data_IF_556309077667
#
_entry.id   IF_556309077667
#
_cell.length_a   1.000
_cell.length_b   1.000
_cell.length_c   1.000
_cell.angle_alpha   90.00
_cell.angle_beta   90.00
_cell.angle_gamma   90.00
#
_symmetry.space_group_name_H-M   'P 1'
#
loop_
_entity.id
_entity.type
_entity.pdbx_description
1 polymer ?
#
# COMPACT_ATOMS: atom_id res chain seq x y z
N UNK A 1 41.62 15.52 -35.32
CA UNK A 1 42.71 15.41 -33.88
C UNK A 1 41.58 16.76 -32.86
N UNK A 2 41.26 15.69 -32.03
CA UNK A 2 40.76 16.22 -30.66
C UNK A 2 39.98 14.85 -29.55
N UNK A 3 40.83 14.38 -29.26
CA UNK A 3 40.85 12.66 -28.58
C UNK A 3 40.72 13.80 -26.74
N UNK A 4 39.55 14.14 -26.93
CA UNK A 4 39.03 14.51 -25.65
C UNK A 4 37.31 13.70 -25.42
N UNK A 5 37.43 12.52 -24.35
CA UNK A 5 36.58 12.21 -23.67
C UNK A 5 36.89 10.45 -23.13
N UNK A 6 38.33 10.50 -22.95
CA UNK A 6 38.39 9.29 -22.15
C UNK A 6 38.68 9.62 -20.50
N UNK A 7 36.97 10.34 -20.12
CA UNK A 7 37.27 10.14 -18.98
C UNK A 7 36.20 8.42 -18.41
N UNK A 8 36.87 7.91 -17.22
CA UNK A 8 36.73 6.86 -16.60
C UNK A 8 35.71 6.36 -16.46
N UNK A 9 34.72 5.87 -17.62
CA UNK A 9 33.69 5.06 -17.70
C UNK A 9 33.55 4.14 -17.03
N UNK A 10 33.92 3.37 -16.45
CA UNK A 10 33.60 1.92 -16.09
C UNK A 10 32.38 1.00 -16.06
N UNK A 11 31.85 1.78 -16.95
CA UNK A 11 30.29 0.84 -17.86
C UNK A 11 30.98 -0.50 -18.02
N UNK A 12 30.78 -1.36 -16.89
CA UNK A 12 30.66 -2.69 -17.43
C UNK A 12 29.44 -2.85 -17.61
N UNK A 13 29.11 -3.32 -18.65
CA UNK A 13 27.66 -3.58 -18.92
C UNK A 13 27.15 -5.07 -18.51
N UNK A 14 26.78 -5.25 -17.71
CA UNK A 14 26.25 -6.27 -17.17
C UNK A 14 24.93 -6.75 -17.97
N UNK A 15 25.56 -8.14 -18.71
CA UNK A 15 24.22 -8.50 -19.46
C UNK A 15 23.57 -9.88 -18.63
N UNK A 16 24.07 -10.40 -17.71
CA UNK A 16 23.49 -11.89 -16.65
C UNK A 16 22.07 -11.27 -16.25
N UNK A 17 21.45 -12.07 -16.60
CA UNK A 17 19.82 -12.02 -15.79
C UNK A 17 19.81 -13.47 -15.18
N UNK A 18 19.45 -12.99 -14.31
CA UNK A 18 19.07 -13.87 -13.33
C UNK A 18 17.68 -14.42 -13.02
N UNK A 19 16.81 -15.26 -13.43
CA UNK A 19 15.63 -15.91 -13.10
C UNK A 19 14.99 -16.01 -12.19
N UNK A 20 13.97 -15.90 -11.74
CA UNK A 20 13.61 -16.55 -10.07
C UNK A 20 13.67 -17.74 -10.61
N UNK A 21 13.83 -18.41 -9.09
CA UNK A 21 14.09 -19.92 -8.97
C UNK A 21 12.34 -20.87 -9.32
N UNK A 22 12.63 -21.94 -9.49
CA UNK A 22 11.34 -22.77 -9.32
C UNK A 22 10.39 -22.48 -8.29
N UNK A 23 11.07 -22.57 -7.12
CA UNK A 23 10.43 -22.50 -5.86
C UNK A 23 10.08 -21.09 -5.27
N UNK A 24 10.25 -19.79 -5.73
CA UNK A 24 9.91 -18.57 -6.01
C UNK A 24 8.75 -18.82 -6.65
N UNK A 25 8.35 -18.95 -8.06
CA UNK A 25 7.78 -19.00 -8.72
C UNK A 25 6.25 -19.99 -8.55
N UNK A 26 6.99 -20.64 -7.43
CA UNK A 26 5.38 -21.99 -7.20
C UNK A 26 4.39 -21.14 -6.14
N UNK A 27 5.33 -19.82 -5.36
CA UNK A 27 4.34 -18.89 -4.51
C UNK A 27 4.28 -17.94 -4.85
N UNK A 28 4.98 -17.57 -6.31
CA UNK A 28 4.62 -15.48 -6.42
C UNK A 28 3.10 -16.26 -6.92
N UNK A 29 2.31 -14.73 -6.76
CA UNK A 29 0.61 -14.37 -7.08
C UNK A 29 1.00 -14.16 -8.57
N UNK A 30 1.84 -13.52 -9.40
CA UNK A 30 2.47 -13.59 -10.46
C UNK A 30 3.32 -14.07 -10.65
N UNK A 31 3.76 -14.61 -11.82
CA UNK A 31 4.67 -15.17 -12.73
C UNK A 31 5.29 -15.24 -14.29
N UNK A 32 4.07 -13.97 -14.95
CA UNK A 32 4.20 -13.99 -16.42
C UNK A 32 4.07 -11.98 -16.58
N UNK A 33 4.38 -11.62 -17.61
CA UNK A 33 4.00 -9.99 -17.91
C UNK A 33 2.30 -9.82 -18.51
N UNK A 34 1.21 -10.82 -18.15
CA UNK A 34 0.12 -10.41 -18.46
C UNK A 34 -0.52 -9.23 -17.81
N UNK A 35 -0.28 -9.12 -16.92
CA UNK A 35 -0.64 -8.11 -15.98
C UNK A 35 -0.22 -6.52 -16.94
N UNK A 36 0.72 -6.83 -17.31
CA UNK A 36 1.03 -5.29 -17.99
C UNK A 36 0.10 -5.09 -19.68
N UNK A 37 -0.30 -6.20 -19.51
CA UNK A 37 -0.42 -6.44 -21.62
C UNK A 37 -1.94 -5.95 -21.31
N UNK A 38 -2.78 -6.91 -19.86
CA UNK A 38 -3.89 -6.63 -19.17
C UNK A 38 -4.27 -5.01 -19.11
N UNK A 39 -3.30 -4.15 -17.93
CA UNK A 39 -2.99 -2.81 -17.99
C UNK A 39 -2.87 -1.92 -18.92
N UNK A 40 -2.35 -2.42 -19.79
CA UNK A 40 -2.35 -1.73 -21.12
C UNK A 40 -3.61 -1.88 -22.11
N UNK A 41 -3.98 -2.92 -22.48
CA UNK A 41 -5.37 -2.93 -23.17
C UNK A 41 -6.72 -2.39 -22.05
N UNK A 42 -6.98 -2.28 -21.32
CA UNK A 42 -7.99 -1.41 -20.38
C UNK A 42 -7.74 -0.77 -19.14
N UNK A 43 -6.56 0.19 -19.02
CA UNK A 43 -6.21 0.50 -17.85
C UNK A 43 -7.74 1.39 -16.90
N UNK A 44 -8.75 1.75 -17.20
CA UNK A 44 -9.51 2.02 -16.09
C UNK A 44 -10.32 0.34 -15.57
N UNK A 45 -10.24 -0.52 -16.52
CA UNK A 45 -11.01 -2.26 -15.96
C UNK A 45 -9.96 -2.66 -15.07
N UNK A 46 -8.41 -2.68 -15.70
CA UNK A 46 -7.45 -3.12 -14.72
C UNK A 46 -8.00 -2.28 -13.47
N UNK A 47 -7.47 -1.20 -13.24
CA UNK A 47 -7.81 -0.34 -12.10
C UNK A 47 -8.98 -0.75 -10.71
N UNK A 48 -10.06 -1.15 -11.55
CA UNK A 48 -11.33 -1.30 -11.20
C UNK A 48 -10.99 -2.77 -10.16
N UNK A 49 -10.53 -3.72 -11.21
CA UNK A 49 -10.64 -4.74 -10.51
C UNK A 49 -9.17 -4.67 -9.32
N UNK A 50 -8.60 -4.41 -9.68
CA UNK A 50 -7.23 -4.01 -7.99
C UNK A 50 -8.32 -3.40 -7.29
N UNK A 51 -9.01 -2.30 -7.02
CA UNK A 51 -9.78 -1.54 -6.37
C UNK A 51 -10.82 -2.64 -5.25
N UNK A 52 -11.48 -4.07 -6.02
CA UNK A 52 -12.06 -4.71 -5.48
C UNK A 52 -11.63 -5.74 -4.02
N UNK A 53 -9.96 -5.31 -4.24
CA UNK A 53 -9.18 -6.17 -2.93
C UNK A 53 -9.63 -5.01 -1.54
N UNK A 54 -10.43 -3.71 -1.70
CA UNK A 54 -10.89 -3.34 -0.63
C UNK A 54 -11.85 -3.63 -0.06
N UNK A 55 -12.26 -3.33 0.62
CA UNK A 55 -13.62 -3.36 1.49
C UNK A 55 -14.23 -1.44 1.14
N UNK A 56 -15.27 -1.55 0.39
CA UNK A 56 -16.00 -0.14 0.13
C UNK A 56 -17.04 -0.27 0.81
N UNK A 57 -17.37 1.16 1.45
CA UNK A 57 -19.01 1.24 2.07
C UNK A 57 -19.48 1.26 0.98
N UNK A 58 -19.48 2.58 -0.03
CA UNK A 58 -20.33 2.84 -1.05
C UNK A 58 -19.47 2.58 -2.36
N UNK A 59 -19.68 1.30 -3.44
CA UNK A 59 -18.78 1.67 -4.45
C UNK A 59 -18.86 2.71 -5.34
N UNK A 60 -17.70 2.96 -6.09
CA UNK A 60 -17.21 3.85 -7.09
C UNK A 60 -18.48 3.98 -7.92
N UNK A 61 -18.61 5.48 -9.17
CA UNK A 61 -19.64 5.09 -9.91
C UNK A 61 -18.87 5.10 -11.17
N UNK A 62 -17.81 6.27 -10.93
CA UNK A 62 -16.83 6.41 -12.10
C UNK A 62 -15.02 6.16 -11.53
N UNK A 63 -14.35 5.42 -12.21
CA UNK A 63 -13.21 5.03 -12.46
C UNK A 63 -12.16 6.12 -11.52
N UNK A 64 -12.16 6.61 -13.28
CA UNK A 64 -11.13 7.91 -13.50
C UNK A 64 -11.37 8.90 -13.94
N UNK A 65 -11.67 10.27 -13.57
CA UNK A 65 -11.82 11.58 -14.30
C UNK A 65 -10.33 12.38 -14.27
N UNK A 66 -10.10 12.57 -15.34
CA UNK A 66 -8.47 13.27 -15.25
C UNK A 66 -8.52 14.17 -16.17
N UNK A 67 -8.70 15.60 -15.58
CA UNK A 67 -8.62 16.73 -16.13
C UNK A 67 -7.20 17.75 -16.04
N UNK A 68 -6.10 17.51 -16.83
CA UNK A 68 -4.52 17.18 -16.59
C UNK A 68 -4.73 19.14 -15.33
N UNK A 69 -3.81 19.02 -14.77
CA UNK A 69 -3.15 18.25 -14.11
C UNK A 69 -3.56 17.13 -12.55
N UNK A 70 -5.02 17.25 -13.04
CA UNK A 70 -5.77 16.84 -11.87
C UNK A 70 -6.58 15.76 -12.17
N UNK A 71 -6.66 14.63 -11.18
CA UNK A 71 -6.69 13.30 -11.37
C UNK A 71 -7.87 12.84 -10.36
N UNK A 72 -8.89 12.16 -10.68
CA UNK A 72 -9.62 11.67 -9.29
C UNK A 72 -10.14 10.30 -9.78
N UNK A 73 -9.73 9.84 -8.66
CA UNK A 73 -9.92 7.99 -8.89
C UNK A 73 -11.68 7.52 -8.19
N UNK A 74 -11.67 6.86 -8.81
CA UNK A 74 -13.08 6.17 -7.93
C UNK A 74 -14.21 6.69 -7.01
N UNK A 75 -14.60 7.96 -8.05
CA UNK A 75 -15.43 9.04 -7.76
C UNK A 75 -16.82 8.16 -7.45
N UNK A 76 -17.69 8.73 -6.21
CA UNK A 76 -18.52 8.16 -5.45
C UNK A 76 -18.12 6.68 -4.56
N UNK A 77 -17.33 6.68 -4.57
CA UNK A 77 -16.86 5.39 -4.08
C UNK A 77 -16.08 5.96 -2.34
N UNK A 78 -17.08 5.36 -1.32
CA UNK A 78 -16.35 5.50 -0.20
C UNK A 78 -16.07 4.80 0.74
N UNK A 79 -14.88 4.53 1.57
CA UNK A 79 -14.22 3.75 2.66
C UNK A 79 -13.52 4.21 3.82
N UNK A 80 -12.94 3.39 4.31
CA UNK A 80 -12.19 3.95 5.48
C UNK A 80 -10.95 3.09 5.60
N UNK A 81 -9.58 3.67 5.92
CA UNK A 81 -7.91 3.40 5.47
C UNK A 81 -8.02 2.43 6.61
N UNK A 82 -8.72 2.86 8.21
CA UNK A 82 -7.86 2.50 9.47
C UNK A 82 -8.86 0.82 9.32
N UNK A 83 -10.62 0.34 8.66
CA UNK A 83 -11.47 -0.83 8.33
C UNK A 83 -10.65 -1.42 7.61
N UNK A 84 -9.76 -0.74 6.23
CA UNK A 84 -8.99 -1.82 5.59
C UNK A 84 -7.89 -2.62 6.29
N UNK A 85 -7.45 -1.48 7.42
CA UNK A 85 -6.08 -2.14 7.38
C UNK A 85 -5.89 -2.89 9.07
N UNK A 86 -7.00 -2.82 9.63
CA UNK A 86 -7.32 -3.32 10.97
C UNK A 86 -8.73 -3.98 11.53
N UNK A 87 -9.63 -3.32 11.32
CA UNK A 87 -11.04 -3.92 11.31
C UNK A 87 -11.44 -5.00 10.90
N UNK A 88 -11.13 -5.31 9.26
CA UNK A 88 -11.71 -6.43 8.49
C UNK A 88 -11.06 -7.25 9.06
N UNK A 89 -9.62 -7.25 9.30
CA UNK A 89 -8.98 -8.41 10.09
C UNK A 89 -9.55 -9.05 11.12
N UNK A 90 -9.82 -8.18 12.14
CA UNK A 90 -10.32 -8.90 13.14
C UNK A 90 -11.92 -9.11 13.24
N UNK A 91 -12.64 -8.86 12.18
CA UNK A 91 -14.16 -9.33 12.14
C UNK A 91 -13.69 -10.47 11.11
N UNK A 92 -12.83 -10.74 10.52
CA UNK A 92 -12.25 -12.24 9.80
C UNK A 92 -11.89 -12.95 10.40
N UNK A 93 -11.87 -12.95 11.71
CA UNK A 93 -11.36 -14.03 12.74
C UNK A 93 -9.92 -14.21 13.07
N UNK A 94 -9.40 -12.68 12.34
CA UNK A 94 -7.80 -13.06 12.81
C UNK A 94 -6.85 -12.01 13.60
N UNK A 95 -7.84 -11.79 14.67
CA UNK A 95 -7.38 -10.32 15.82
C UNK A 95 -6.35 -11.36 16.00
N UNK A 96 -6.13 -12.68 16.73
CA UNK A 96 -4.94 -13.25 17.52
C UNK A 96 -3.35 -13.37 16.33
N UNK A 97 -3.97 -12.94 15.17
CA UNK A 97 -2.68 -12.57 14.14
C UNK A 97 -1.84 -11.40 14.37
N UNK A 98 -0.49 -11.79 13.87
CA UNK A 98 0.26 -10.61 14.24
C UNK A 98 0.21 -9.50 13.30
N UNK A 99 0.00 -8.47 13.81
CA UNK A 99 0.51 -7.17 12.67
C UNK A 99 1.41 -6.49 13.15
N UNK A 100 1.85 -6.36 13.81
CA UNK A 100 3.20 -5.27 13.98
C UNK A 100 4.07 -5.60 15.19
N UNK A 101 4.99 -6.40 14.45
CA UNK A 101 6.97 -6.28 15.28
C UNK A 101 7.17 -5.41 15.51
N UNK A 102 7.46 -4.31 16.57
CA UNK A 102 8.28 -3.55 17.12
C UNK A 102 9.55 -3.87 17.44
N UNK A 103 10.40 -3.17 16.88
CA UNK A 103 12.26 -3.60 17.76
C UNK A 103 12.46 -2.02 18.14
N UNK A 104 13.21 -2.21 19.23
CA UNK A 104 13.27 -0.88 19.78
C UNK A 104 15.08 -0.87 19.96
N UNK A 105 15.61 0.45 20.32
CA UNK A 105 17.13 0.35 20.77
C UNK A 105 17.22 0.47 22.30
N UNK A 106 17.92 -0.31 22.91
CA UNK A 106 18.57 -1.18 22.57
C UNK A 106 18.42 -2.40 22.45
N UNK A 107 17.27 -2.80 22.04
CA UNK A 107 16.40 -4.28 22.18
C UNK A 107 15.47 -4.45 22.60
N UNK A 108 14.74 -3.64 23.25
CA UNK A 108 13.03 -4.05 23.47
C UNK A 108 12.18 -4.42 22.37
N UNK A 109 11.16 -5.20 22.47
CA UNK A 109 10.73 -5.71 21.29
C UNK A 109 9.13 -5.86 22.10
N UNK A 110 8.57 -5.73 20.99
CA UNK A 110 6.88 -6.09 21.12
C UNK A 110 6.48 -6.67 19.71
N UNK A 111 5.63 -7.57 20.16
CA UNK A 111 4.18 -8.17 19.42
C UNK A 111 2.86 -7.55 19.55
N UNK A 112 2.25 -7.32 18.42
CA UNK A 112 1.09 -6.53 18.55
C UNK A 112 -0.10 -7.29 17.62
N UNK A 113 -0.79 -7.82 18.29
CA UNK A 113 -2.08 -8.76 17.36
C UNK A 113 -2.72 -7.40 16.72
N UNK A 114 -3.42 -7.66 15.27
CA UNK A 114 -4.37 -6.42 14.51
C UNK A 114 -5.48 -6.54 16.21
N UNK A 115 -6.31 -7.57 16.89
CA UNK A 115 -7.11 -6.85 17.83
C UNK A 115 -6.51 -6.21 19.07
N UNK A 116 -5.48 -6.38 19.18
CA UNK A 116 -4.31 -4.71 19.96
C UNK A 116 -4.61 -3.78 19.55
N UNK A 117 -4.00 -3.72 18.12
CA UNK A 117 -3.95 -2.50 17.32
C UNK A 117 -4.81 -2.09 17.19
N UNK A 118 -6.23 -2.80 16.91
CA UNK A 118 -7.39 -1.81 16.69
C UNK A 118 -7.41 -1.38 18.23
N UNK A 119 -7.61 -2.08 19.38
CA UNK A 119 -7.85 -0.91 20.51
C UNK A 119 -7.01 0.11 20.82
N UNK A 120 -5.74 -0.08 20.32
CA UNK A 120 -4.78 1.05 20.43
C UNK A 120 -5.00 2.10 19.66
N UNK A 121 -5.57 1.87 18.30
CA UNK A 121 -5.54 2.83 17.39
C UNK A 121 -7.41 3.44 18.04
N UNK A 122 -8.19 2.74 18.37
CA UNK A 122 -9.94 3.40 18.98
C UNK A 122 -10.04 4.43 20.05
N UNK A 123 -8.54 3.94 21.14
CA UNK A 123 -8.22 4.77 22.37
C UNK A 123 -7.92 6.02 21.75
N UNK A 124 -6.69 6.55 20.62
CA UNK A 124 -6.15 7.30 20.61
C UNK A 124 -6.85 7.97 19.41
N UNK A 125 -7.73 7.62 18.99
CA UNK A 125 -9.20 8.11 17.78
C UNK A 125 -10.33 8.71 18.61
N UNK A 126 -10.48 8.20 20.05
CA UNK A 126 -11.35 8.69 20.60
C UNK A 126 -10.73 9.95 21.60
N UNK A 127 -9.29 9.78 21.77
CA UNK A 127 -8.80 10.95 22.60
C UNK A 127 -8.93 12.26 21.39
N UNK A 128 -7.91 12.05 19.98
CA UNK A 128 -8.67 13.43 19.06
C UNK A 128 -10.37 13.44 18.94
N UNK A 129 -11.12 12.65 18.97
CA UNK A 129 -12.25 13.68 18.83
C UNK A 129 -12.77 13.87 20.27
N UNK A 130 -12.16 13.74 21.48
CA UNK A 130 -12.36 14.39 22.99
C UNK A 130 -11.51 16.02 22.67
N UNK A 131 -10.31 15.68 22.24
CA UNK A 131 -9.79 17.52 21.42
C UNK A 131 -10.35 17.86 20.37
N UNK A 132 -11.53 17.69 19.55
CA UNK A 132 -12.38 18.19 18.95
C UNK A 132 -11.85 18.04 17.50
N UNK A 133 -11.13 17.55 17.07
CA UNK A 133 -10.77 16.95 15.80
C UNK A 133 -11.95 16.56 14.80
N UNK A 134 -11.82 17.04 13.88
CA UNK A 134 -13.06 16.21 13.12
C UNK A 134 -12.61 16.21 11.76
N UNK A 135 -13.61 15.44 10.72
CA UNK A 135 -13.27 15.24 9.11
C UNK A 135 -12.96 16.27 8.55
N UNK A 136 -11.70 16.41 8.05
CA UNK A 136 -11.01 17.26 7.31
C UNK A 136 -10.11 18.39 7.90
N UNK A 137 -10.06 18.05 8.89
CA UNK A 137 -8.78 19.00 10.14
C UNK A 137 -7.16 17.87 10.33
N UNK A 138 -6.50 18.86 10.20
CA UNK A 138 -5.00 18.26 9.77
C UNK A 138 -3.96 18.31 11.07
N UNK A 139 -3.46 16.70 11.77
CA UNK A 139 -3.23 16.47 12.22
C UNK A 139 -1.73 16.37 12.63
N UNK A 140 -0.52 17.25 12.75
CA UNK A 140 0.80 16.93 12.52
C UNK A 140 1.39 15.91 13.83
N UNK A 141 1.89 14.34 13.12
CA UNK A 141 2.70 13.66 13.78
C UNK A 141 3.83 13.90 13.68
N UNK A 142 4.55 14.14 15.25
CA UNK A 142 5.99 14.11 14.51
C UNK A 142 6.37 13.09 16.11
N UNK A 143 7.18 11.96 15.22
CA UNK A 143 7.35 10.67 16.28
C UNK A 143 8.45 10.16 15.99
N UNK A 144 9.28 9.51 16.99
CA UNK A 144 11.08 9.17 16.29
C UNK A 144 10.96 7.77 15.36
#
# INVERSE_FOLDING_TARGET
MADSDAAIEALSFEDRRFPPSPEFLSHALVTDASMYDDATADREAFWAKQAEALDWYDKWSTICEWNLPFAKWFIGGTLNVSVNALDRHVVAGKGDKVAFHWEGEPGDTRTITYAQMLDEVERFANVLKNLGVKRGDRVNIYMP
#
